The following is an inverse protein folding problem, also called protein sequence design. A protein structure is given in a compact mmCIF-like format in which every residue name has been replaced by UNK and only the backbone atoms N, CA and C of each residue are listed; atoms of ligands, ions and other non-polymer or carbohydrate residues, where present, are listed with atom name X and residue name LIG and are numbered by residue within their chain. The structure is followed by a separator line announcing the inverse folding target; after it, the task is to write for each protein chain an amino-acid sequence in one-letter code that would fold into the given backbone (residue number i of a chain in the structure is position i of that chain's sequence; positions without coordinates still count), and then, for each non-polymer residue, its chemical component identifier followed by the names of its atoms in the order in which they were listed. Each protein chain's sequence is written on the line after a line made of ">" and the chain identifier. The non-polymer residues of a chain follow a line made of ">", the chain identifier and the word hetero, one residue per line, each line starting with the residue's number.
data_IF_542008779826
#
_entry.id   IF_542008779826
#
_cell.length_a   1.000
_cell.length_b   1.000
_cell.length_c   1.000
_cell.angle_alpha   90.00
_cell.angle_beta   90.00
_cell.angle_gamma   90.00
#
_symmetry.space_group_name_H-M   'P 1'
#
loop_
_entity.id
_entity.type
_entity.pdbx_description
1 polymer ?
#
# COMPACT_ATOMS: atom_id res chain seq x y z
N UNK A 1 -10.37 46.06 78.03
CA UNK A 1 -11.39 45.18 77.16
C UNK A 1 -10.79 45.18 76.16
N UNK A 2 -9.86 43.72 76.32
CA UNK A 2 -8.53 43.48 74.84
C UNK A 2 -9.42 42.61 73.57
N UNK A 3 -9.55 43.37 72.75
CA UNK A 3 -9.87 43.00 71.54
C UNK A 3 -9.33 41.52 70.93
N UNK A 4 -8.92 40.66 70.92
CA UNK A 4 -8.62 39.55 70.20
C UNK A 4 -8.98 39.68 68.72
N UNK A 5 -8.08 40.34 67.74
CA UNK A 5 -8.75 40.14 66.14
C UNK A 5 -7.73 38.82 65.72
N UNK A 6 -8.57 38.05 65.29
CA UNK A 6 -8.15 36.58 64.54
C UNK A 6 -7.43 36.92 63.19
N UNK A 7 -5.99 36.21 62.66
CA UNK A 7 -5.44 36.64 61.67
C UNK A 7 -6.70 35.62 60.82
N UNK A 8 -6.85 36.72 59.09
CA UNK A 8 -7.18 36.52 58.26
C UNK A 8 -6.46 34.87 57.79
N UNK A 9 -7.93 33.83 57.25
CA UNK A 9 -7.39 32.51 56.65
C UNK A 9 -7.68 32.70 55.25
N UNK A 10 -6.06 32.78 54.85
CA UNK A 10 -5.79 32.80 53.37
C UNK A 10 -6.37 31.67 53.01
N UNK A 11 -7.40 31.84 52.13
CA UNK A 11 -8.64 30.88 51.44
C UNK A 11 -7.14 30.62 50.26
N UNK A 12 -6.54 30.12 50.37
CA UNK A 12 -5.75 28.85 49.35
C UNK A 12 -7.05 28.44 48.22
N UNK A 13 -7.56 29.82 47.28
CA UNK A 13 -8.74 28.40 46.19
C UNK A 13 -7.34 28.16 45.19
N UNK A 14 -8.00 26.97 44.94
CA UNK A 14 -7.49 25.44 44.43
C UNK A 14 -6.93 26.49 43.20
N UNK A 15 -5.71 26.48 42.48
CA UNK A 15 -5.32 26.67 41.37
C UNK A 15 -4.79 25.08 40.37
N UNK A 16 -6.38 24.53 40.38
CA UNK A 16 -6.83 23.22 40.07
C UNK A 16 -7.83 23.41 38.94
N UNK A 17 -7.71 23.85 37.55
CA UNK A 17 -9.04 23.15 36.89
C UNK A 17 -8.43 23.81 35.40
N UNK A 18 -7.24 23.67 34.41
CA UNK A 18 -7.19 24.15 33.37
C UNK A 18 -6.22 23.26 32.41
N UNK A 19 -5.23 22.58 33.01
CA UNK A 19 -4.57 21.56 32.56
C UNK A 19 -4.93 20.22 31.50
N UNK A 20 -5.58 19.83 32.26
CA UNK A 20 -6.79 18.63 31.87
C UNK A 20 -7.68 18.91 30.06
N UNK A 21 -7.62 19.99 29.94
CA UNK A 21 -8.95 20.04 28.43
C UNK A 21 -7.88 19.91 26.96
N UNK A 22 -6.41 20.73 27.23
CA UNK A 22 -5.49 20.56 26.37
C UNK A 22 -4.79 19.56 26.19
N UNK A 23 -4.45 18.30 27.35
CA UNK A 23 -4.21 17.11 26.61
C UNK A 23 -5.67 16.51 26.14
N UNK A 24 -6.58 16.48 26.36
CA UNK A 24 -7.63 15.46 25.86
C UNK A 24 -8.01 16.02 24.32
N UNK A 25 -7.80 17.32 24.06
CA UNK A 25 -7.65 18.13 22.62
C UNK A 25 -6.58 17.56 21.83
N UNK A 26 -5.58 17.18 22.13
CA UNK A 26 -4.05 17.18 21.48
C UNK A 26 -4.07 15.09 21.46
N UNK A 27 -5.14 14.65 22.36
CA UNK A 27 -5.22 13.11 22.11
C UNK A 27 -6.29 12.74 20.70
N UNK A 28 -7.61 13.86 20.76
CA UNK A 28 -8.36 13.92 20.13
C UNK A 28 -7.53 13.84 18.27
N UNK A 29 -6.70 15.13 18.38
CA UNK A 29 -6.02 15.45 16.97
C UNK A 29 -5.08 14.46 16.67
N UNK A 30 -4.50 13.82 17.44
CA UNK A 30 -3.49 12.96 17.24
C UNK A 30 -4.20 11.38 16.96
N UNK A 31 -5.52 11.28 17.40
CA UNK A 31 -6.00 10.20 16.98
C UNK A 31 -7.01 10.06 15.51
N UNK A 32 -7.49 11.59 15.42
CA UNK A 32 -8.27 11.99 14.26
C UNK A 32 -7.07 12.04 13.19
N UNK A 33 -5.69 12.41 13.38
CA UNK A 33 -4.35 12.24 12.33
C UNK A 33 -4.31 11.26 11.69
N UNK A 34 -4.08 9.63 13.59
CA UNK A 34 -4.02 8.22 13.04
C UNK A 34 -5.21 7.84 12.11
N UNK A 35 -6.65 7.85 12.73
CA UNK A 35 -7.63 7.47 11.70
C UNK A 35 -7.53 8.10 10.28
N UNK A 36 -7.15 9.32 9.81
CA UNK A 36 -7.09 9.56 8.40
C UNK A 36 -5.73 9.09 7.69
N UNK A 37 -4.42 8.99 8.17
CA UNK A 37 -3.32 8.07 8.03
C UNK A 37 -3.77 6.56 7.51
N UNK A 38 -4.75 5.90 8.50
CA UNK A 38 -5.06 4.54 8.33
C UNK A 38 -6.15 4.13 7.39
N UNK A 39 -7.02 5.44 7.30
CA UNK A 39 -7.66 5.00 6.18
C UNK A 39 -7.65 5.15 5.11
N UNK A 40 -6.35 6.50 4.46
CA UNK A 40 -5.70 6.71 3.23
C UNK A 40 -4.95 5.20 2.60
N UNK A 41 -4.26 5.17 4.05
CA UNK A 41 -3.19 3.44 3.71
C UNK A 41 -4.04 2.71 2.82
N UNK A 42 -5.13 2.04 4.03
CA UNK A 42 -5.97 0.78 3.75
C UNK A 42 -6.40 1.18 2.38
N UNK A 43 -6.81 2.23 2.10
CA UNK A 43 -7.67 2.54 0.52
C UNK A 43 -6.24 2.59 -0.54
N UNK A 44 -5.38 2.70 -0.14
CA UNK A 44 -3.85 2.96 -1.37
C UNK A 44 -3.83 1.44 -1.31
N UNK A 45 -3.66 1.04 -0.15
CA UNK A 45 -3.19 -0.62 -0.09
C UNK A 45 -4.60 -1.61 -0.67
N UNK A 46 -5.06 -1.59 -0.86
CA UNK A 46 -6.63 -1.83 -1.25
C UNK A 46 -6.86 -2.07 -3.29
N UNK A 47 -6.20 -0.73 -3.34
CA UNK A 47 -6.36 0.00 -4.98
C UNK A 47 -4.92 -0.84 -5.42
N UNK A 48 -3.92 -0.91 -4.77
CA UNK A 48 -2.82 -1.88 -5.29
C UNK A 48 -3.10 -3.08 -5.77
N UNK A 49 -4.05 -3.82 -4.28
CA UNK A 49 -4.31 -5.41 -4.12
C UNK A 49 -4.69 -5.62 -5.47
N UNK A 50 -5.96 -4.59 -5.48
CA UNK A 50 -7.06 -4.93 -7.41
C UNK A 50 -5.96 -5.02 -8.13
N UNK A 51 -5.48 -3.92 -8.49
CA UNK A 51 -4.51 -4.00 -9.71
C UNK A 51 -3.24 -4.63 -9.96
N UNK A 52 -3.00 -5.45 -8.37
CA UNK A 52 -1.87 -6.48 -9.17
C UNK A 52 -2.80 -7.76 -9.13
N UNK A 53 -3.85 -7.76 -8.64
CA UNK A 53 -4.35 -9.17 -9.09
C UNK A 53 -5.04 -9.07 -10.19
N UNK A 54 -5.30 -7.95 -10.86
CA UNK A 54 -5.56 -7.96 -12.55
C UNK A 54 -4.38 -7.98 -13.54
N UNK A 55 -3.32 -7.57 -12.64
CA UNK A 55 -2.26 -7.75 -13.80
C UNK A 55 -1.95 -9.20 -13.99
N UNK A 56 -1.72 -10.13 -12.28
CA UNK A 56 -1.72 -11.59 -12.62
C UNK A 56 -2.59 -12.11 -13.50
N UNK A 57 -3.87 -11.51 -13.44
CA UNK A 57 -4.61 -12.30 -14.40
C UNK A 57 -4.28 -12.19 -16.08
N UNK A 58 -3.98 -11.24 -16.04
CA UNK A 58 -3.64 -10.58 -17.18
C UNK A 58 -2.34 -11.64 -17.69
N UNK A 59 -0.69 -11.52 -17.01
CA UNK A 59 0.06 -12.13 -17.15
C UNK A 59 0.02 -14.05 -17.11
N UNK A 60 -0.66 -14.41 -16.37
CA UNK A 60 -1.16 -16.05 -16.61
C UNK A 60 -1.76 -16.38 -17.54
N UNK A 61 -2.86 -15.54 -18.60
CA UNK A 61 -3.41 -15.54 -19.47
C UNK A 61 -2.67 -15.58 -20.75
N UNK A 62 -1.67 -14.39 -21.02
CA UNK A 62 -0.34 -14.66 -21.70
C UNK A 62 0.51 -15.72 -21.62
N UNK A 63 0.55 -16.28 -20.27
CA UNK A 63 1.30 -17.51 -20.31
C UNK A 63 1.21 -18.60 -20.60
N UNK A 64 -0.25 -19.04 -20.79
CA UNK A 64 -0.95 -19.90 -20.76
C UNK A 64 -1.19 -19.78 -22.30
N UNK A 65 -1.33 -18.72 -22.89
CA UNK A 65 -1.38 -18.59 -24.64
C UNK A 65 0.15 -19.00 -25.34
N UNK A 66 1.46 -18.66 -24.02
CA UNK A 66 2.88 -19.34 -24.84
C UNK A 66 3.63 -17.97 -24.95
N UNK A 67 2.69 -16.71 -24.33
CA UNK A 67 3.35 -15.61 -25.26
C UNK A 67 4.32 -15.13 -23.68
N UNK A 68 5.14 -15.82 -23.51
CA UNK A 68 6.50 -15.46 -22.35
C UNK A 68 6.63 -14.25 -21.87
N UNK A 69 6.86 -13.53 -23.11
CA UNK A 69 7.54 -12.09 -23.25
C UNK A 69 6.32 -11.01 -22.48
N UNK A 70 5.49 -11.20 -23.08
CA UNK A 70 3.70 -10.39 -23.11
C UNK A 70 3.54 -10.99 -21.20
N UNK A 71 3.89 -12.00 -20.89
CA UNK A 71 3.51 -12.79 -19.81
C UNK A 71 4.63 -12.13 -18.65
N UNK A 72 5.59 -11.66 -18.50
CA UNK A 72 6.50 -11.11 -18.31
C UNK A 72 6.74 -9.76 -18.19
N UNK A 73 6.58 -8.54 -19.12
CA UNK A 73 6.81 -7.42 -19.32
C UNK A 73 4.71 -7.04 -19.36
N UNK A 74 4.00 -7.10 -19.64
CA UNK A 74 2.88 -7.08 -20.38
C UNK A 74 2.58 -6.06 -21.76
N UNK A 75 1.62 -5.97 -22.04
CA UNK A 75 1.01 -5.74 -23.14
C UNK A 75 -0.12 -4.34 -23.31
N UNK A 76 0.37 -3.70 -24.33
CA UNK A 76 -0.99 -2.73 -24.63
C UNK A 76 -1.89 -3.06 -25.95
N UNK A 77 -3.31 -3.36 -25.84
CA UNK A 77 -4.21 -2.95 -26.95
C UNK A 77 -4.70 -2.50 -27.34
N UNK A 78 -4.76 -1.74 -28.53
CA UNK A 78 -5.96 -0.79 -28.73
C UNK A 78 -7.37 -1.31 -28.51
N UNK A 79 -8.36 -1.10 -28.13
CA UNK A 79 -9.70 -1.26 -27.87
C UNK A 79 -10.37 -0.34 -29.08
N UNK A 80 -10.77 -0.39 -29.83
CA UNK A 80 -11.96 0.06 -30.68
C UNK A 80 -13.01 0.62 -30.32
N UNK A 81 -13.64 -0.04 -29.35
CA UNK A 81 -15.32 0.31 -28.59
C UNK A 81 -14.88 1.42 -27.56
N UNK A 82 -13.66 1.46 -26.85
CA UNK A 82 -13.24 2.39 -26.21
C UNK A 82 -12.82 3.67 -26.68
N UNK A 83 -12.03 3.72 -27.97
CA UNK A 83 -11.08 4.44 -28.47
C UNK A 83 -9.90 4.43 -27.56
N UNK A 84 -9.63 3.88 -27.18
CA UNK A 84 -8.34 3.53 -26.06
C UNK A 84 -7.16 2.63 -25.92
N UNK A 85 -5.98 2.60 -25.90
CA UNK A 85 -5.32 1.59 -25.39
C UNK A 85 -5.36 0.97 -24.07
N UNK A 86 -5.65 -0.27 -23.57
CA UNK A 86 -5.80 -0.47 -22.50
C UNK A 86 -4.29 -1.65 -22.00
N UNK A 87 -3.71 -0.83 -20.87
CA UNK A 87 -3.01 -1.54 -21.18
C UNK A 87 -2.59 -3.70 -19.70
N UNK A 88 -2.74 -4.29 -20.65
CA UNK A 88 -2.38 -5.62 -19.64
C UNK A 88 -0.84 -5.50 -19.28
N UNK A 89 -0.84 -6.16 -17.89
CA UNK A 89 -0.20 -6.19 -16.63
C UNK A 89 0.63 -7.40 -17.20
N UNK A 90 2.13 -7.26 -16.58
CA UNK A 90 2.90 -8.56 -17.06
C UNK A 90 2.95 -8.99 -15.19
N UNK A 91 4.45 -10.30 -14.81
CA UNK A 91 4.10 -9.92 -13.77
C UNK A 91 5.12 -9.54 -13.06
N UNK A 92 6.00 -8.63 -13.55
CA UNK A 92 7.27 -7.37 -13.44
C UNK A 92 6.41 -6.02 -12.75
N UNK A 93 5.32 -6.41 -13.50
CA UNK A 93 4.22 -4.98 -12.49
C UNK A 93 3.68 -5.20 -11.80
N UNK A 94 3.58 -6.44 -11.52
CA UNK A 94 3.29 -6.84 -9.75
C UNK A 94 4.30 -6.71 -8.91
N UNK A 95 5.79 -7.32 -8.92
CA UNK A 95 6.86 -7.33 -8.37
C UNK A 95 7.09 -5.48 -8.10
N UNK A 96 6.87 -4.53 -8.96
CA UNK A 96 7.14 -3.22 -8.56
C UNK A 96 6.08 -2.64 -7.89
N UNK A 97 4.53 -2.69 -8.13
CA UNK A 97 4.08 -2.26 -7.41
C UNK A 97 4.46 -2.26 -5.47
N UNK A 98 4.79 -3.95 -5.66
CA UNK A 98 4.96 -4.03 -3.68
C UNK A 98 6.46 -4.12 -3.63
N UNK A 99 7.33 -3.61 -4.24
CA UNK A 99 8.32 -3.26 -4.14
C UNK A 99 8.82 -2.48 -2.28
N UNK A 100 8.20 -1.25 -2.66
CA UNK A 100 8.07 -0.13 -1.71
C UNK A 100 7.94 -0.91 0.17
N UNK A 101 9.32 -0.17 0.63
CA UNK A 101 9.29 -1.37 1.91
C UNK A 101 7.73 -1.20 2.90
N UNK A 102 7.24 0.31 2.70
CA UNK A 102 6.12 0.81 3.24
C UNK A 102 4.82 -0.37 2.88
N UNK A 103 4.66 -0.92 1.75
CA UNK A 103 3.90 -1.91 0.96
C UNK A 103 3.42 -2.71 1.80
N UNK A 104 2.81 -3.28 3.03
CA UNK A 104 3.08 -3.88 4.20
C UNK A 104 1.27 -3.85 4.63
N UNK A 105 0.67 -5.17 4.80
CA UNK A 105 0.81 -6.27 4.14
C UNK A 105 1.24 -7.16 2.73
N UNK A 106 2.44 -8.23 2.66
CA UNK A 106 2.58 -8.09 1.13
C UNK A 106 1.89 -9.80 0.50
N UNK A 107 1.09 -9.04 -0.13
CA UNK A 107 -0.17 -10.05 -0.70
C UNK A 107 0.79 -11.88 -1.17
N UNK A 108 0.28 -12.70 -0.62
CA UNK A 108 1.23 -13.86 -1.45
C UNK A 108 1.32 -14.31 -2.74
N UNK A 109 0.47 -13.23 -3.87
CA UNK A 109 0.57 -13.57 -5.34
C UNK A 109 2.13 -12.58 -5.67
N UNK A 110 2.62 -12.13 -4.63
CA UNK A 110 3.90 -11.47 -5.14
C UNK A 110 4.83 -12.75 -5.08
N UNK A 111 4.97 -13.89 -4.14
CA UNK A 111 5.74 -14.82 -4.31
C UNK A 111 5.23 -15.97 -5.64
N UNK A 112 3.98 -15.70 -6.08
CA UNK A 112 3.88 -16.36 -7.39
C UNK A 112 4.76 -15.54 -8.72
N UNK A 113 3.92 -14.20 -8.42
CA UNK A 113 4.92 -13.70 -9.56
C UNK A 113 6.78 -13.65 -10.06
N UNK A 114 7.60 -14.09 -8.85
CA UNK A 114 8.20 -13.78 -8.74
C UNK A 114 9.16 -15.19 -8.87
N UNK A 115 8.28 -16.35 -8.60
CA UNK A 115 8.56 -17.70 -9.02
C UNK A 115 8.06 -17.69 -10.71
N UNK A 116 7.34 -17.24 -10.94
CA UNK A 116 7.36 -17.11 -13.05
C UNK A 116 8.03 -16.20 -13.64
N UNK A 117 8.57 -15.34 -12.96
CA UNK A 117 9.64 -14.28 -13.62
C UNK A 117 11.17 -15.16 -13.89
N UNK A 118 11.21 -16.37 -12.81
CA UNK A 118 12.17 -17.13 -12.71
C UNK A 118 12.12 -18.12 -13.78
N UNK A 119 10.75 -18.51 -13.54
CA UNK A 119 10.61 -19.43 -14.35
C UNK A 119 10.96 -18.94 -16.08
N UNK A 120 10.52 -17.93 -16.46
CA UNK A 120 10.23 -17.60 -17.82
C UNK A 120 11.82 -17.35 -18.09
N UNK A 121 12.34 -16.30 -17.42
CA UNK A 121 14.07 -16.32 -17.35
C UNK A 121 14.69 -17.39 -17.56
N UNK A 122 14.75 -17.84 -16.48
CA UNK A 122 15.46 -19.22 -16.54
C UNK A 122 15.41 -20.77 -17.68
N UNK A 123 13.91 -20.85 -17.91
CA UNK A 123 13.79 -22.42 -18.72
C UNK A 123 13.29 -21.30 -19.98
N UNK A 124 12.84 -20.34 -20.66
CA UNK A 124 11.74 -20.08 -21.62
C UNK A 124 12.99 -19.70 -22.58
N UNK A 125 13.64 -18.12 -21.76
CA UNK A 125 14.46 -17.38 -22.27
C UNK A 125 14.85 -18.13 -22.94
N UNK A 126 15.96 -18.78 -22.16
CA UNK A 126 17.45 -19.26 -22.61
C UNK A 126 17.47 -20.07 -23.25
N UNK A 127 16.11 -21.08 -23.66
CA UNK A 127 16.16 -22.06 -24.78
C UNK A 127 15.76 -21.99 -25.84
N UNK A 128 15.08 -20.62 -25.94
CA UNK A 128 14.05 -19.70 -26.87
C UNK A 128 14.93 -19.49 -27.90
N UNK A 129 16.56 -18.33 -26.82
CA UNK A 129 17.52 -17.63 -27.51
C UNK A 129 17.98 -18.99 -28.32
N UNK A 130 18.61 -20.10 -27.49
CA UNK A 130 19.45 -20.68 -28.11
C UNK A 130 18.76 -21.22 -29.38
N UNK A 131 17.45 -21.63 -29.67
CA UNK A 131 17.47 -22.39 -30.55
C UNK A 131 17.46 -21.32 -32.01
N UNK A 132 17.59 -19.80 -31.62
CA UNK A 132 18.03 -18.97 -32.67
C UNK A 132 18.92 -18.75 -33.09
N UNK A 133 20.22 -19.51 -32.76
CA UNK A 133 21.53 -19.56 -32.95
C UNK A 133 21.95 -20.59 -34.22
N UNK A 134 21.04 -21.80 -34.37
CA UNK A 134 21.38 -22.71 -35.00
C UNK A 134 20.76 -23.24 -36.18
#
# INVERSE_FOLDING_TARGET
>A
MTVTSAPPTESLAPLQRETGARWSRFGLVILVIGLVLGVTYGLAWWDAYRLSASYMADADASFAAGNYLDALRGYETFDAQTNRFVQHGGYTHVEHIWRHPWAWPRPSQLAIAAARIDEIIDKRLTTATAEQFV
#
